data_IF_547705910614
#
_entry.id   IF_547705910614
#
_cell.length_a   1.000
_cell.length_b   1.000
_cell.length_c   1.000
_cell.angle_alpha   90.00
_cell.angle_beta   90.00
_cell.angle_gamma   90.00
#
_symmetry.space_group_name_H-M   'P 1'
#
loop_
_entity.id
_entity.type
_entity.pdbx_description
1 polymer ?
#
# COMPACT_ATOMS: atom_id res chain seq x y z
N UNK A 1 -23.98 0.46 0.83
CA UNK A 1 -23.00 0.46 1.27
C UNK A 1 -21.82 0.91 -0.21
N UNK A 2 -21.11 2.00 0.17
CA UNK A 2 -19.80 2.18 -0.53
C UNK A 2 -18.42 1.93 -0.16
N UNK A 3 -17.39 1.88 -0.91
CA UNK A 3 -16.07 1.57 -0.85
C UNK A 3 -15.72 3.66 -0.53
N UNK A 4 -14.87 4.21 0.41
CA UNK A 4 -13.88 5.53 -0.01
C UNK A 4 -13.14 5.12 0.20
N UNK A 5 -12.08 5.08 -0.50
CA UNK A 5 -10.19 5.52 -0.42
C UNK A 5 -9.96 6.63 -0.35
N UNK A 6 -9.22 6.62 0.80
CA UNK A 6 -8.38 7.53 1.52
C UNK A 6 -7.25 7.36 0.80
N UNK A 7 -6.60 7.88 -0.37
CA UNK A 7 -5.58 7.25 -0.81
C UNK A 7 -5.54 7.93 -2.10
N UNK A 8 -4.45 8.66 -2.22
CA UNK A 8 -4.21 8.98 -3.77
C UNK A 8 -3.35 8.56 -5.09
N UNK A 9 -3.47 7.02 -4.38
CA UNK A 9 -2.38 5.80 -4.98
C UNK A 9 -3.40 5.18 -5.96
N UNK A 10 -2.54 5.38 -7.49
CA UNK A 10 -3.29 4.46 -8.54
C UNK A 10 -3.34 3.18 -8.78
N UNK A 11 -2.10 2.60 -7.57
CA UNK A 11 -2.34 1.29 -7.73
C UNK A 11 -3.03 0.74 -6.95
N UNK A 12 -3.23 1.18 -5.93
CA UNK A 12 -4.70 0.93 -4.94
C UNK A 12 -6.03 0.76 -5.56
N UNK A 13 -6.11 2.36 -6.53
CA UNK A 13 -7.53 1.90 -7.33
C UNK A 13 -7.85 1.05 -8.39
N UNK A 14 -6.12 0.72 -8.88
CA UNK A 14 -6.40 -0.34 -9.89
C UNK A 14 -6.46 -1.59 -9.25
N UNK A 15 -6.09 -2.12 -8.03
CA UNK A 15 -6.62 -3.17 -7.52
C UNK A 15 -7.87 -3.62 -7.20
N UNK A 16 -8.65 -2.61 -6.61
CA UNK A 16 -10.21 -2.55 -5.89
C UNK A 16 -10.78 -3.18 -7.49
N UNK A 17 -10.74 -1.94 -8.47
CA UNK A 17 -11.35 -2.13 -9.76
C UNK A 17 -11.08 -3.37 -10.44
N UNK A 18 -10.25 -4.19 -10.42
CA UNK A 18 -9.79 -5.29 -10.88
C UNK A 18 -10.22 -6.28 -9.67
N UNK A 19 -10.91 -6.48 -8.63
CA UNK A 19 -11.59 -7.13 -7.57
C UNK A 19 -13.11 -6.16 -7.70
N UNK A 20 -13.39 -5.69 -8.92
CA UNK A 20 -14.98 -5.28 -9.12
C UNK A 20 -15.62 -4.31 -8.40
N UNK A 21 -14.74 -3.59 -7.25
CA UNK A 21 -15.34 -2.33 -6.41
C UNK A 21 -14.73 -1.11 -7.19
N UNK A 22 -15.61 -0.21 -6.88
CA UNK A 22 -15.06 1.22 -7.83
C UNK A 22 -15.24 1.98 -6.36
N UNK A 23 -14.06 2.18 -6.13
CA UNK A 23 -14.42 3.08 -4.48
C UNK A 23 -14.49 4.82 -5.05
N UNK A 24 -14.99 5.90 -4.30
CA UNK A 24 -15.14 6.87 -4.63
C UNK A 24 -13.58 7.52 -3.90
N UNK A 25 -12.94 8.32 -4.68
CA UNK A 25 -11.42 8.54 -3.79
C UNK A 25 -11.61 9.80 -3.34
N UNK A 26 -10.67 9.78 -2.42
CA UNK A 26 -9.97 11.21 -1.72
C UNK A 26 -9.20 11.29 -0.90
N UNK A 27 -8.17 12.31 -1.91
CA UNK A 27 -6.92 12.61 -0.96
C UNK A 27 -7.39 13.41 0.40
N UNK A 28 -5.87 12.39 1.53
CA UNK A 28 -6.08 12.40 2.96
C UNK A 28 -5.87 13.52 3.51
N UNK A 29 -5.08 14.60 2.70
CA UNK A 29 -4.33 15.65 3.23
C UNK A 29 -3.18 15.47 4.81
N UNK A 30 -2.88 14.24 4.87
CA UNK A 30 -2.10 14.23 5.51
C UNK A 30 -0.56 14.74 5.65
N UNK A 31 -0.06 15.36 6.55
CA UNK A 31 1.69 15.29 6.69
C UNK A 31 1.98 14.15 7.52
N UNK A 32 2.55 13.21 6.40
CA UNK A 32 3.02 11.76 6.95
C UNK A 32 4.35 11.85 7.40
N UNK A 33 4.95 13.14 7.03
CA UNK A 33 6.50 13.19 7.87
C UNK A 33 6.46 13.53 9.00
N UNK A 34 5.02 14.86 9.48
CA UNK A 34 5.57 15.55 10.87
C UNK A 34 4.77 14.29 11.45
N UNK A 35 3.62 13.57 11.24
CA UNK A 35 2.93 12.33 11.84
C UNK A 35 4.09 11.17 12.19
N UNK A 36 4.68 10.67 11.70
CA UNK A 36 6.24 9.79 11.46
C UNK A 36 6.97 10.56 12.84
N UNK A 37 7.63 11.65 12.64
CA UNK A 37 8.22 12.25 13.82
C UNK A 37 7.77 12.33 15.08
N UNK A 38 6.32 12.97 14.59
CA UNK A 38 5.75 13.18 16.19
C UNK A 38 5.68 12.08 17.00
N UNK A 39 5.28 10.25 16.52
CA UNK A 39 5.10 9.31 17.23
C UNK A 39 6.73 8.66 17.24
N UNK A 40 7.93 8.71 16.48
CA UNK A 40 9.49 8.52 16.72
C UNK A 40 9.57 9.04 17.98
N UNK A 41 9.94 10.73 17.93
CA UNK A 41 9.56 11.26 19.35
C UNK A 41 9.02 10.91 20.34
N UNK A 42 7.57 10.67 20.60
CA UNK A 42 6.77 10.12 21.96
C UNK A 42 7.19 9.00 22.29
N UNK A 43 7.44 7.85 21.08
CA UNK A 43 8.28 6.58 21.37
C UNK A 43 9.46 6.64 21.89
N UNK A 44 10.45 7.42 21.28
CA UNK A 44 11.83 7.39 21.57
C UNK A 44 12.69 6.35 20.95
N UNK A 45 12.20 5.88 19.83
CA UNK A 45 12.68 4.53 18.73
C UNK A 45 12.02 5.20 17.65
N UNK A 46 12.77 4.54 16.24
CA UNK A 46 12.45 4.50 14.79
C UNK A 46 11.13 3.94 14.97
N UNK A 47 10.04 4.05 13.77
CA UNK A 47 9.21 3.04 14.14
C UNK A 47 9.16 2.12 13.27
N UNK A 48 8.85 0.56 13.76
CA UNK A 48 9.26 -0.40 12.88
C UNK A 48 8.33 -0.20 11.45
N UNK A 49 8.48 -1.40 10.73
CA UNK A 49 7.79 -1.54 9.35
C UNK A 49 6.17 -1.48 9.42
N UNK A 50 5.77 -2.08 10.27
CA UNK A 50 4.49 -2.52 10.25
C UNK A 50 3.37 -1.27 11.12
N UNK A 51 4.17 -0.53 12.55
CA UNK A 51 3.91 0.07 12.81
C UNK A 51 3.90 1.23 12.35
N UNK A 52 4.59 1.85 11.51
CA UNK A 52 5.19 2.80 10.24
C UNK A 52 3.40 2.75 9.49
N UNK A 53 3.30 1.50 8.84
CA UNK A 53 2.07 1.70 7.68
C UNK A 53 1.06 1.77 7.90
N UNK A 54 0.70 1.02 9.58
CA UNK A 54 -0.49 1.00 10.14
C UNK A 54 -0.62 2.67 10.80
N UNK A 55 0.28 3.14 11.29
CA UNK A 55 -0.11 4.32 11.60
C UNK A 55 -0.97 5.38 10.69
N UNK A 56 0.39 5.23 9.51
CA UNK A 56 -0.43 6.14 8.40
C UNK A 56 -1.54 5.62 7.57
N UNK A 57 -1.93 4.37 7.62
CA UNK A 57 -2.78 3.83 7.13
C UNK A 57 -4.52 4.25 8.17
N UNK A 58 -4.15 4.53 9.04
CA UNK A 58 -4.98 4.91 10.64
C UNK A 58 -5.46 6.27 10.34
N UNK A 59 -4.24 7.55 9.85
CA UNK A 59 -4.42 9.05 9.98
C UNK A 59 -5.30 9.14 8.64
N UNK A 60 -4.82 8.36 7.22
CA UNK A 60 -5.18 8.48 6.53
C UNK A 60 -6.80 8.79 6.06
N UNK A 61 -7.42 7.36 6.76
CA UNK A 61 -8.92 6.80 6.99
C UNK A 61 -9.57 7.62 8.26
N UNK A 62 -8.59 8.20 9.24
CA UNK A 62 -9.47 9.18 10.12
C UNK A 62 -9.62 10.64 9.73
N UNK A 63 -8.56 11.21 8.92
CA UNK A 63 -9.20 12.36 8.40
C UNK A 63 -10.00 12.71 7.05
N UNK A 64 -10.15 11.27 6.20
CA UNK A 64 -11.18 11.42 5.57
C UNK A 64 -12.46 11.17 6.23
N UNK A 65 -12.60 10.42 7.07
CA UNK A 65 -13.96 9.83 7.76
C UNK A 65 -14.49 11.09 8.40
N UNK A 66 -13.33 11.90 9.21
CA UNK A 66 -14.02 13.35 9.53
C UNK A 66 -14.29 14.32 8.66
N UNK A 67 -14.14 14.27 7.23
CA UNK A 67 -14.41 15.12 6.58
C UNK A 67 -15.87 14.52 6.28
N UNK A 68 -16.27 13.33 5.99
CA UNK A 68 -17.57 12.69 5.70
C UNK A 68 -18.94 13.04 6.42
N UNK A 69 -18.16 12.96 7.63
CA UNK A 69 -19.23 12.66 8.89
C UNK A 69 -19.45 11.49 8.92
N UNK A 70 -21.32 11.15 9.64
CA UNK A 70 -21.45 9.72 9.36
C UNK A 70 -22.54 10.14 8.01
N UNK A 71 -22.02 8.60 7.17
CA UNK A 71 -22.34 8.12 6.03
C UNK A 71 -22.67 6.53 5.74
N UNK A 72 -23.45 6.33 5.16
CA UNK A 72 -23.46 5.01 4.13
C UNK A 72 -22.31 4.28 3.80
N UNK A 73 -21.19 4.81 4.20
CA UNK A 73 -19.83 4.19 4.20
C UNK A 73 -19.19 3.16 4.41
N UNK A 74 -17.95 2.99 3.86
CA UNK A 74 -16.59 2.39 4.59
C UNK A 74 -15.44 3.34 4.06
N UNK A 75 -14.45 3.55 4.77
CA UNK A 75 -13.22 4.72 4.74
C UNK A 75 -12.26 3.98 4.99
N UNK A 76 -11.22 3.32 3.78
CA UNK A 76 -10.47 2.61 3.79
C UNK A 76 -9.02 3.39 3.69
N UNK A 77 -8.00 3.65 4.47
CA UNK A 77 -7.01 3.92 4.80
C UNK A 77 -5.98 3.07 4.25
N UNK A 78 -4.61 3.13 3.55
CA UNK A 78 -3.72 2.43 3.35
C UNK A 78 -2.34 3.04 3.46
N UNK A 79 -1.57 2.55 3.27
CA UNK A 79 -0.09 3.03 3.29
C UNK A 79 1.33 1.35 3.10
N UNK A 80 2.25 1.51 2.90
CA UNK A 80 3.23 0.56 2.26
C UNK A 80 4.37 1.10 2.73
N UNK A 81 5.05 0.36 2.95
CA UNK A 81 6.78 0.11 3.02
C UNK A 81 7.53 -0.95 2.86
N UNK A 82 8.77 -0.68 1.83
CA UNK A 82 9.71 -2.26 1.79
C UNK A 82 10.76 -2.25 2.90
N UNK A 83 10.94 -3.44 3.51
CA UNK A 83 12.07 -3.18 4.53
C UNK A 83 12.80 -4.79 3.64
N UNK A 84 14.38 -3.76 3.58
CA UNK A 84 15.49 -4.80 2.84
C UNK A 84 16.69 -4.62 3.77
N UNK A 85 17.18 -6.10 3.84
CA UNK A 85 18.39 -5.69 4.86
C UNK A 85 18.53 -4.77 5.79
N UNK A 86 17.21 -4.35 7.03
CA UNK A 86 17.00 -4.17 8.08
C UNK A 86 16.72 -2.66 8.06
N UNK A 87 16.58 -2.12 6.44
CA UNK A 87 16.21 -0.90 6.45
C UNK A 87 14.55 -0.61 5.70
N UNK A 88 14.15 0.32 6.07
CA UNK A 88 12.96 0.60 5.87
C UNK A 88 12.72 1.48 4.70
N UNK A 89 12.74 1.03 3.15
CA UNK A 89 12.38 2.32 2.31
C UNK A 89 10.96 2.98 1.46
N UNK A 90 10.68 3.84 1.62
CA UNK A 90 9.61 4.56 1.35
C UNK A 90 10.16 4.83 -0.26
N UNK A 91 9.33 5.63 -1.27
CA UNK A 91 9.60 5.90 -2.61
C UNK A 91 10.89 6.59 -2.49
N UNK A 92 11.80 6.21 -3.88
CA UNK A 92 13.34 6.96 -4.08
C UNK A 92 12.81 8.43 -4.56
N UNK A 93 12.25 8.75 -5.57
CA UNK A 93 12.22 9.66 -5.79
C UNK A 93 13.29 10.12 -7.13
N UNK A 94 13.75 10.05 -7.15
CA UNK A 94 15.36 10.79 -8.08
C UNK A 94 16.09 8.63 -8.77
N UNK A 95 16.30 8.84 -9.81
CA UNK A 95 17.32 8.15 -10.48
C UNK A 95 18.48 7.11 -9.94
N UNK A 96 19.44 8.01 -9.24
CA UNK A 96 19.86 7.58 -8.49
C UNK A 96 19.66 6.65 -7.21
N UNK A 97 18.76 7.15 -6.55
CA UNK A 97 18.62 6.57 -5.01
C UNK A 97 18.06 4.91 -5.54
N UNK A 98 17.43 5.03 -6.66
CA UNK A 98 16.26 4.09 -7.49
C UNK A 98 17.36 3.23 -8.01
N UNK A 99 18.53 3.30 -8.63
CA UNK A 99 19.60 2.46 -8.86
C UNK A 99 20.58 2.03 -7.62
N UNK A 100 20.76 2.78 -6.96
CA UNK A 100 21.68 2.68 -5.54
C UNK A 100 20.67 1.35 -5.03
N UNK A 101 19.38 1.16 -4.81
CA UNK A 101 18.75 0.40 -4.13
C UNK A 101 18.15 -0.59 -5.19
N UNK A 102 18.57 -0.58 -6.42
CA UNK A 102 18.15 -1.80 -7.07
C UNK A 102 19.30 -3.10 -7.11
N UNK A 103 20.47 -2.08 -7.20
CA UNK A 103 21.85 -2.49 -7.04
C UNK A 103 22.30 -3.61 -5.89
N UNK A 104 21.52 -2.68 -4.63
CA UNK A 104 21.69 -3.36 -3.22
C UNK A 104 20.50 -4.65 -2.76
N UNK A 105 19.20 -4.71 -3.55
CA UNK A 105 18.45 -5.62 -4.15
C UNK A 105 18.68 -6.84 -4.35
N UNK A 106 19.26 -6.59 -6.16
CA UNK A 106 19.76 -7.63 -6.51
C UNK A 106 19.63 -8.94 -6.06
N UNK A 107 19.53 -10.09 -6.43
CA UNK A 107 19.46 -11.41 -5.67
C UNK A 107 19.04 -11.63 -4.45
N UNK A 108 18.62 -10.54 -3.72
CA UNK A 108 18.27 -10.69 -2.37
C UNK A 108 16.64 -10.94 -1.97
N UNK A 109 16.01 -10.73 -0.70
CA UNK A 109 14.46 -10.97 -0.44
C UNK A 109 14.64 -9.73 0.60
N UNK A 110 13.89 -8.88 0.24
CA UNK A 110 12.79 -8.09 1.01
C UNK A 110 11.28 -8.35 1.63
N UNK A 111 10.87 -7.25 2.00
CA UNK A 111 9.49 -7.70 3.28
C UNK A 111 8.52 -6.50 2.30
N UNK A 112 7.46 -6.20 1.65
CA UNK A 112 6.48 -5.31 1.59
C UNK A 112 5.36 -5.75 2.72
N UNK A 113 5.33 -4.20 3.59
CA UNK A 113 4.70 -4.24 4.32
C UNK A 113 3.22 -3.55 4.02
N UNK A 114 2.51 -3.68 4.31
CA UNK A 114 1.07 -2.93 3.77
C UNK A 114 -0.12 -2.85 4.49
N UNK A 115 0.06 -1.85 5.41
CA UNK A 115 -0.98 -1.04 6.23
C UNK A 115 -2.42 -1.01 5.73
N UNK A 116 -3.48 -1.33 6.57
CA UNK A 116 -4.85 -1.09 6.18
C UNK A 116 -5.59 -0.77 7.43
N UNK A 117 -6.56 0.62 7.34
CA UNK A 117 -7.26 0.80 8.31
C UNK A 117 -8.71 1.08 8.16
N UNK A 118 -9.59 0.55 8.03
CA UNK A 118 -11.17 0.38 7.90
C UNK A 118 -12.01 1.23 9.20
N UNK A 119 -12.44 2.30 8.52
CA UNK A 119 -13.90 2.78 9.15
C UNK A 119 -14.79 2.54 9.05
N UNK A 120 -15.73 2.27 9.76
CA UNK A 120 -17.46 2.30 9.07
C UNK A 120 -17.94 3.81 9.63
N UNK A 121 -18.70 4.64 8.46
CA UNK A 121 -18.61 5.87 8.80
C UNK A 121 -20.20 5.86 9.09
N UNK A 122 -20.77 5.04 9.65
CA UNK A 122 -22.02 4.57 10.29
C UNK A 122 -22.01 4.78 11.42
N UNK A 123 -20.93 4.27 11.98
CA UNK A 123 -20.61 3.93 13.58
C UNK A 123 -19.82 5.03 14.07
N UNK A 124 -18.62 5.16 13.28
CA UNK A 124 -17.52 5.98 13.61
C UNK A 124 -16.49 4.49 14.10
N UNK A 125 -16.73 3.09 13.94
CA UNK A 125 -15.93 2.30 14.66
C UNK A 125 -14.49 2.18 13.36
N UNK A 126 -13.55 1.93 14.18
CA UNK A 126 -12.41 1.68 13.04
C UNK A 126 -11.40 0.19 13.46
N UNK A 127 -11.23 -0.46 12.39
CA UNK A 127 -9.94 -1.56 13.03
C UNK A 127 -8.80 -1.79 11.55
N UNK A 128 -8.07 -2.12 12.02
CA UNK A 128 -6.88 -1.99 11.29
C UNK A 128 -5.96 -3.79 11.24
N UNK A 129 -5.31 -3.74 9.98
CA UNK A 129 -4.43 -5.17 9.99
C UNK A 129 -3.28 -4.66 9.54
N UNK A 130 -2.11 -5.27 9.32
CA UNK A 130 -0.89 -5.30 8.18
C UNK A 130 -0.54 -6.49 7.72
N UNK A 131 -0.85 -6.46 6.34
CA UNK A 131 -0.18 -7.74 5.48
C UNK A 131 1.47 -7.41 5.05
N UNK A 132 1.39 -8.78 4.97
CA UNK A 132 3.36 -8.73 4.44
C UNK A 132 3.27 -9.45 3.55
N UNK A 133 4.32 -9.36 2.42
CA UNK A 133 4.48 -9.98 1.32
C UNK A 133 5.99 -10.22 1.29
N UNK A 134 6.77 -11.08 0.98
CA UNK A 134 7.83 -11.21 0.50
C UNK A 134 8.80 -11.02 -0.75
N UNK A 135 9.38 -10.30 -1.15
CA UNK A 135 9.49 -10.24 -3.15
C UNK A 135 11.38 -10.93 -2.72
N UNK A 136 11.61 -12.09 -4.07
CA UNK A 136 13.04 -12.56 -4.16
C UNK A 136 12.88 -11.91 -5.32
N UNK A 137 14.00 -10.96 -5.66
CA UNK A 137 14.84 -10.24 -6.93
C UNK A 137 15.92 -11.79 -7.68
N UNK A 138 15.43 -11.38 -8.76
CA UNK A 138 16.57 -11.99 -10.01
C UNK A 138 18.09 -11.59 -9.34
N UNK A 139 19.06 -12.52 -9.69
CA UNK A 139 20.37 -12.51 -9.08
C UNK A 139 21.35 -11.86 -10.33
N UNK A 140 20.60 -12.45 -11.62
CA UNK A 140 21.48 -12.26 -12.70
C UNK A 140 21.08 -10.87 -13.75
N UNK A 141 20.61 -10.27 -13.02
CA UNK A 141 20.41 -8.66 -13.23
C UNK A 141 21.49 -8.02 -13.63
N UNK A 142 21.65 -7.48 -14.90
CA UNK A 142 22.81 -6.70 -15.60
C UNK A 142 22.34 -5.84 -15.07
N UNK A 143 24.00 -4.58 -14.72
CA UNK A 143 23.74 -3.13 -14.64
C UNK A 143 22.98 -2.38 -15.69
N UNK A 144 22.76 -2.65 -17.01
CA UNK A 144 22.46 -1.93 -18.45
C UNK A 144 20.56 -2.13 -18.19
N UNK A 145 19.76 -3.44 -17.49
CA UNK A 145 18.39 -3.46 -17.61
C UNK A 145 18.46 -2.98 -16.04
N UNK A 146 18.70 -2.95 -15.12
CA UNK A 146 18.72 -1.64 -14.13
C UNK A 146 18.38 -0.19 -14.31
N UNK A 147 19.58 -0.13 -15.14
CA UNK A 147 19.48 1.63 -15.51
C UNK A 147 18.53 1.81 -16.60
N UNK A 148 17.99 1.09 -17.23
CA UNK A 148 16.90 0.75 -18.18
C UNK A 148 15.84 0.88 -17.66
N UNK A 149 15.43 -0.05 -16.41
CA UNK A 149 14.43 -0.34 -15.98
C UNK A 149 13.92 1.67 -15.08
N UNK A 150 15.11 1.90 -14.31
CA UNK A 150 15.28 3.51 -13.67
C UNK A 150 14.91 4.41 -14.42
N UNK A 151 15.59 4.42 -15.96
CA UNK A 151 15.16 5.11 -17.06
C UNK A 151 13.60 5.36 -17.74
N UNK A 152 12.65 4.50 -17.17
CA UNK A 152 11.56 4.03 -17.18
C UNK A 152 10.50 5.48 -16.68
N UNK A 153 11.23 5.70 -15.33
CA UNK A 153 10.58 6.43 -14.48
C UNK A 153 9.70 6.04 -13.08
N UNK A 154 9.47 4.08 -13.96
CA UNK A 154 8.50 3.47 -12.77
C UNK A 154 9.50 3.44 -11.47
N UNK A 155 10.25 3.26 -11.27
CA UNK A 155 10.39 2.86 -9.62
C UNK A 155 10.42 4.12 -8.99
N UNK A 156 10.44 5.33 -9.19
CA UNK A 156 10.48 6.47 -8.97
C UNK A 156 9.38 6.80 -7.75
N UNK A 157 8.11 6.47 -7.80
CA UNK A 157 6.99 6.84 -7.48
C UNK A 157 6.82 5.78 -6.44
N UNK A 158 7.05 4.55 -6.08
CA UNK A 158 6.70 3.31 -5.39
C UNK A 158 7.60 2.75 -4.21
N UNK A 159 7.29 2.52 -3.16
CA UNK A 159 7.70 1.80 -1.73
C UNK A 159 8.57 0.60 -2.72
N UNK A 160 10.14 0.57 -2.41
CA UNK A 160 10.87 -0.03 -2.51
C UNK A 160 11.85 -0.17 -4.10
N UNK A 161 11.08 1.16 -4.98
CA UNK A 161 11.47 1.19 -5.78
C UNK A 161 11.12 -0.42 -7.04
N UNK A 162 10.14 -0.59 -7.04
CA UNK A 162 9.47 -1.53 -7.84
C UNK A 162 8.08 -1.48 -7.86
N UNK A 163 7.64 -2.21 -8.91
CA UNK A 163 6.21 -2.60 -9.33
C UNK A 163 6.67 -4.00 -9.59
N UNK A 164 5.47 -5.16 -9.06
CA UNK A 164 5.25 -6.50 -9.28
C UNK A 164 4.14 -6.82 -10.78
N UNK A 165 3.75 -5.90 -10.54
CA UNK A 165 2.29 -5.46 -12.10
C UNK A 165 3.18 -4.48 -13.33
N UNK A 166 3.55 -3.82 -13.23
CA UNK A 166 5.10 -3.24 -14.21
C UNK A 166 6.00 -3.94 -15.07
N UNK A 167 7.00 -3.08 -15.40
CA UNK A 167 8.19 -3.90 -16.02
C UNK A 167 9.17 -4.05 -14.87
N UNK A 168 9.48 -4.06 -13.64
CA UNK A 168 9.99 -4.78 -13.11
C UNK A 168 9.22 -6.13 -12.33
N UNK A 169 8.18 -6.39 -13.33
CA UNK A 169 7.86 -7.58 -13.08
C UNK A 169 8.73 -9.48 -13.37
N UNK A 170 9.54 -9.12 -14.13
CA UNK A 170 10.31 -10.46 -14.95
C UNK A 170 11.66 -10.23 -14.13
N UNK A 171 11.89 -9.30 -12.90
CA UNK A 171 13.14 -9.21 -12.23
C UNK A 171 12.63 -9.88 -10.60
N UNK A 172 11.61 -10.17 -10.76
CA UNK A 172 11.01 -10.79 -9.44
C UNK A 172 10.96 -11.99 -9.54
N UNK A 173 11.35 -13.17 -8.88
CA UNK A 173 11.36 -14.82 -8.89
C UNK A 173 10.70 -15.34 -8.16
N UNK A 174 10.14 -14.91 -7.27
CA UNK A 174 9.22 -15.40 -5.90
C UNK A 174 8.61 -14.23 -4.83
N UNK A 175 7.40 -14.38 -5.15
CA UNK A 175 6.52 -14.00 -3.76
C UNK A 175 6.12 -14.86 -2.82
N UNK A 176 6.17 -15.06 -1.46
CA UNK A 176 5.60 -15.04 -0.21
C UNK A 176 4.73 -14.16 0.09
N UNK A 177 3.51 -14.40 0.26
CA UNK A 177 2.24 -14.00 0.97
C UNK A 177 1.07 -13.75 -0.35
N UNK A 178 0.32 -13.00 -0.31
CA UNK A 178 -0.98 -12.55 -0.86
C UNK A 178 -0.19 -11.55 -1.96
N UNK A 179 -0.01 -11.78 -3.16
CA UNK A 179 0.33 -11.01 -4.29
C UNK A 179 0.20 -9.21 -4.44
N UNK A 180 -1.09 -8.92 -3.92
CA UNK A 180 -1.88 -7.89 -4.14
C UNK A 180 -1.39 -6.56 -2.97
N UNK A 181 -0.64 -7.49 -1.81
CA UNK A 181 0.18 -6.87 -0.76
C UNK A 181 1.02 -5.85 -1.87
N UNK A 182 2.05 -6.86 -2.61
CA UNK A 182 3.46 -5.98 -3.06
C UNK A 182 2.86 -4.66 -3.72
N UNK A 183 1.69 -4.64 -4.43
CA UNK A 183 0.98 -3.57 -5.72
C UNK A 183 0.78 -2.47 -4.20
N UNK A 184 0.87 -2.95 -3.20
CA UNK A 184 0.34 -2.09 -2.03
C UNK A 184 -1.13 -2.21 -1.30
N UNK A 185 -2.08 -2.98 -1.43
CA UNK A 185 -3.34 -3.31 -0.39
C UNK A 185 -3.28 -4.65 -1.07
N UNK A 186 -3.80 -5.87 0.38
CA UNK A 186 -4.01 -6.96 0.59
C UNK A 186 -5.18 -6.99 0.43
N UNK A 187 -6.11 -7.43 -1.03
CA UNK A 187 -7.22 -7.90 -0.94
C UNK A 187 -8.17 -9.03 0.33
N UNK A 188 -7.13 -9.61 0.19
CA UNK A 188 -7.48 -10.85 1.37
C UNK A 188 -8.07 -10.34 2.50
N UNK A 189 -6.67 -9.34 2.75
CA UNK A 189 -7.16 -8.90 4.52
C UNK A 189 -8.31 -8.17 4.53
N UNK A 190 -8.13 -6.83 2.94
CA UNK A 190 -9.07 -5.54 3.35
C UNK A 190 -10.85 -6.60 2.92
N UNK A 191 -10.80 -7.71 2.70
CA UNK A 191 -12.26 -8.60 2.77
C UNK A 191 -12.70 -9.00 3.76
N UNK A 192 -11.28 -9.47 5.11
CA UNK A 192 -11.93 -9.50 6.28
C UNK A 192 -11.91 -8.52 6.96
N UNK A 193 -11.93 -7.66 7.08
CA UNK A 193 -12.19 -5.88 8.05
C UNK A 193 -13.48 -5.85 7.05
N UNK A 194 -13.65 -5.84 5.78
CA UNK A 194 -14.94 -5.69 5.38
C UNK A 194 -16.04 -6.56 5.80
N UNK A 195 -15.89 -7.52 6.02
CA UNK A 195 -16.88 -8.95 6.42
C UNK A 195 -16.93 -8.61 8.23
N UNK A 196 -16.05 -8.04 8.93
CA UNK A 196 -15.75 -8.27 10.16
C UNK A 196 -17.20 -6.95 10.79
N UNK A 197 -16.94 -5.87 10.01
CA UNK A 197 -18.93 -4.88 9.91
C UNK A 197 -19.52 -5.24 9.80
N UNK A 198 -20.20 -6.31 9.40
CA UNK A 198 -21.31 -7.46 8.96
C UNK A 198 -21.39 -7.00 7.64
N UNK A 199 -20.31 -6.34 6.61
CA UNK A 199 -20.75 -6.09 5.55
C UNK A 199 -20.34 -7.09 4.51
N UNK A 200 -21.06 -7.62 3.39
CA UNK A 200 -20.70 -8.69 2.81
C UNK A 200 -20.02 -8.54 1.68
N UNK A 201 -18.78 -8.46 0.89
CA UNK A 201 -17.65 -7.95 0.65
C UNK A 201 -18.45 -7.93 -0.64
N UNK A 202 -19.38 -9.02 -1.33
CA UNK A 202 -19.73 -9.21 -2.71
C UNK A 202 -20.83 -7.30 -3.02
N UNK A 203 -21.06 -6.94 -1.85
CA UNK A 203 -22.17 -5.51 -1.76
C UNK A 203 -21.55 -4.60 -2.32
N UNK A 204 -19.99 -4.87 -2.35
CA UNK A 204 -19.71 -3.57 -2.72
C UNK A 204 -18.85 -3.79 -4.09
N UNK A 205 -19.67 -5.01 -4.71
CA UNK A 205 -18.81 -4.67 -6.57
C UNK A 205 -20.09 -3.92 -7.43
N UNK A 206 -19.48 -3.35 -8.42
CA UNK A 206 -19.99 -2.64 -8.96
C UNK A 206 -20.75 -3.06 -10.52
N UNK A 207 -21.17 -4.33 -10.08
CA UNK A 207 -21.53 -4.90 -10.98
C UNK A 207 -22.65 -4.46 -12.01
N UNK A 208 -22.15 -3.68 -13.22
CA UNK A 208 -22.82 -3.37 -14.44
C UNK A 208 -23.63 -4.62 -14.76
N UNK A 209 -25.03 -4.92 -14.36
CA UNK A 209 -25.58 -6.03 -14.43
C UNK A 209 -25.50 -5.79 -16.69
N UNK A 210 -24.90 -7.12 -17.07
CA UNK A 210 -25.01 -7.38 -18.26
C UNK A 210 -26.53 -7.22 -18.56
N UNK A 211 -27.06 -6.51 -19.25
CA UNK A 211 -28.24 -6.39 -20.18
C UNK A 211 -28.33 -7.80 -21.27
#
# INVERSE_FOLDING_TARGET
MRLVLASTSPARLALLRAAGVEPQTVPPGVDEEAAVEAEEERRGSPLPPDDLVQLLARLKAEAVAASLGRDDALVLGGDSAFAFDGVTYGKPHTPDVALARWRAQRGGTGVLHSGHWLIDARTGEGAGAVARASVRFAADLGDDELAAYVASGEPLSVAGAFTIDGLAGPFIEHVDGDPSTVVGLSLSTLRHLVTATGTPWTSLWSMTRAE
#
